data_IF_652395090970
#
_entry.id   IF_652395090970
#
_cell.length_a   1.000
_cell.length_b   1.000
_cell.length_c   1.000
_cell.angle_alpha   90.00
_cell.angle_beta   90.00
_cell.angle_gamma   90.00
#
_symmetry.space_group_name_H-M   'P 1'
#
loop_
_entity.id
_entity.type
_entity.pdbx_description
1 polymer ?
#
# COMPACT_ATOMS: atom_id res chain seq x y z
N UNK A 1 6.81 6.76 -34.38
CA UNK A 1 7.06 6.25 -32.94
C UNK A 1 8.64 6.05 -32.90
N UNK A 2 9.71 6.90 -32.38
CA UNK A 2 10.60 6.01 -31.84
C UNK A 2 11.15 5.03 -31.20
N UNK A 3 12.51 4.32 -31.38
CA UNK A 3 12.85 3.39 -30.50
C UNK A 3 12.39 3.39 -29.11
N UNK A 4 12.64 4.51 -28.57
CA UNK A 4 12.86 5.23 -26.88
C UNK A 4 10.79 5.48 -26.83
N UNK A 5 9.76 5.55 -27.54
CA UNK A 5 8.69 5.93 -27.72
C UNK A 5 7.93 3.98 -26.98
N UNK A 6 8.74 3.42 -28.07
CA UNK A 6 8.17 1.60 -28.28
C UNK A 6 8.43 1.54 -26.96
N UNK A 7 9.59 1.76 -26.66
CA UNK A 7 10.52 0.77 -25.41
C UNK A 7 9.84 1.45 -24.21
N UNK A 8 9.37 2.69 -23.80
CA UNK A 8 8.67 3.50 -23.03
C UNK A 8 7.33 3.02 -22.40
N UNK A 9 6.71 2.56 -23.95
CA UNK A 9 5.26 2.06 -24.05
C UNK A 9 5.41 0.59 -22.92
N UNK A 10 6.29 -0.25 -23.26
CA UNK A 10 6.28 -1.29 -23.04
C UNK A 10 6.68 -1.60 -21.29
N UNK A 11 7.81 -0.69 -20.74
CA UNK A 11 8.17 -0.27 -19.24
C UNK A 11 6.88 0.15 -18.79
N UNK A 12 6.00 1.12 -19.29
CA UNK A 12 4.70 1.33 -19.03
C UNK A 12 3.90 -0.03 -18.14
N UNK A 13 3.63 -0.56 -19.28
CA UNK A 13 2.57 -2.02 -19.94
C UNK A 13 2.72 -2.90 -18.74
N UNK A 14 4.32 -3.30 -18.61
CA UNK A 14 4.73 -4.28 -17.59
C UNK A 14 4.52 -3.65 -15.96
N UNK A 15 4.83 -2.72 -15.64
CA UNK A 15 4.50 -2.08 -14.72
C UNK A 15 2.89 -1.81 -14.17
N UNK A 16 2.18 -1.37 -15.32
CA UNK A 16 0.82 -1.19 -14.67
C UNK A 16 0.49 -2.18 -14.55
N UNK A 17 0.56 -3.20 -15.63
CA UNK A 17 -0.10 -4.89 -15.12
C UNK A 17 0.69 -5.49 -13.82
N UNK A 18 1.86 -5.24 -13.28
CA UNK A 18 2.13 -5.45 -12.29
C UNK A 18 1.54 -4.94 -10.98
N UNK A 19 1.65 -3.14 -10.87
CA UNK A 19 0.98 -3.00 -10.08
C UNK A 19 -0.37 -2.58 -9.76
N UNK A 20 -1.02 -2.81 -10.82
CA UNK A 20 -2.71 -2.49 -10.81
C UNK A 20 -3.23 -3.77 -10.94
N UNK A 21 -2.41 -4.91 -10.75
CA UNK A 21 -2.83 -6.28 -10.44
C UNK A 21 -2.72 -6.50 -8.84
N UNK A 22 -4.12 -5.99 -8.27
CA UNK A 22 -4.08 -6.43 -7.02
C UNK A 22 -5.58 -6.36 -6.93
N UNK A 23 -6.07 -7.94 -6.93
CA UNK A 23 -7.39 -8.44 -6.77
C UNK A 23 -7.21 -8.07 -5.41
N UNK A 24 -8.72 -8.22 -4.75
CA UNK A 24 -8.98 -7.58 -3.14
C UNK A 24 -8.43 -8.60 -2.16
N UNK A 25 -8.17 -9.93 -2.68
CA UNK A 25 -7.11 -10.80 -1.68
C UNK A 25 -5.64 -10.58 -1.16
N UNK A 26 -5.57 -10.53 -2.58
CA UNK A 26 -3.30 -9.76 -2.42
C UNK A 26 -3.57 -8.73 -1.68
N UNK A 27 -4.43 -7.57 -1.91
CA UNK A 27 -4.40 -6.07 -0.77
C UNK A 27 -4.52 -6.26 0.44
N UNK A 28 -5.53 -6.76 0.61
CA UNK A 28 -5.97 -7.20 2.30
C UNK A 28 -4.55 -7.83 3.07
N UNK A 29 -3.97 -8.85 2.12
CA UNK A 29 -2.98 -9.22 2.95
C UNK A 29 -2.00 -8.67 3.13
N UNK A 30 -1.59 -8.20 1.79
CA UNK A 30 -0.52 -7.19 2.07
C UNK A 30 -0.60 -6.41 3.35
N UNK A 31 -1.78 -5.24 3.41
CA UNK A 31 -2.26 -4.28 4.04
C UNK A 31 -2.13 -4.90 5.79
N UNK A 32 -2.55 -6.14 5.66
CA UNK A 32 -2.25 -6.80 7.54
C UNK A 32 -1.12 -6.97 7.91
N UNK A 33 -0.40 -7.33 7.03
CA UNK A 33 0.92 -8.00 6.90
C UNK A 33 1.46 -6.72 7.62
N UNK A 34 2.03 -5.15 6.51
CA UNK A 34 2.42 -4.27 7.17
C UNK A 34 1.97 -3.72 8.32
N UNK A 35 0.74 -3.76 8.72
CA UNK A 35 0.45 -3.22 10.25
C UNK A 35 0.50 -4.25 10.99
N UNK A 36 0.81 -5.33 11.03
CA UNK A 36 1.27 -6.28 11.57
C UNK A 36 2.98 -5.77 11.95
N UNK A 37 3.71 -5.18 10.64
CA UNK A 37 4.59 -4.91 11.22
C UNK A 37 4.94 -3.89 11.68
N UNK A 38 4.26 -2.54 11.28
CA UNK A 38 4.37 -1.25 11.76
C UNK A 38 3.73 -0.81 13.11
N UNK A 39 2.82 -2.08 13.46
CA UNK A 39 1.81 -1.62 14.83
C UNK A 39 1.69 -2.81 15.38
N UNK A 40 2.88 -3.84 15.81
CA UNK A 40 2.52 -4.84 17.04
C UNK A 40 1.76 -4.76 17.76
N UNK A 41 1.31 -3.87 18.47
CA UNK A 41 0.63 -3.26 19.72
C UNK A 41 -0.63 -3.85 18.80
N UNK A 42 -0.82 -3.65 17.87
CA UNK A 42 -2.49 -3.49 17.21
C UNK A 42 -3.27 -5.65 17.09
N UNK A 43 -3.68 -5.69 17.79
CA UNK A 43 -4.40 -6.80 17.38
C UNK A 43 -4.94 -7.02 16.11
N UNK A 44 -4.97 -8.19 15.74
CA UNK A 44 -5.33 -9.10 14.19
C UNK A 44 -6.58 -8.45 14.09
N UNK A 45 -7.55 -8.17 14.06
CA UNK A 45 -9.12 -7.45 14.09
C UNK A 45 -8.40 -6.03 14.06
N UNK A 46 -7.65 -5.63 14.51
CA UNK A 46 -7.30 -3.72 13.82
C UNK A 46 -6.44 -3.48 12.51
N UNK A 47 -5.69 -4.68 12.52
CA UNK A 47 -4.86 -4.73 11.32
C UNK A 47 -6.17 -5.03 9.90
N UNK A 48 -7.26 -5.84 10.19
CA UNK A 48 -8.11 -6.49 9.24
C UNK A 48 -9.31 -4.73 8.87
N UNK A 49 -9.39 -4.22 9.94
CA UNK A 49 -9.59 -3.06 9.85
C UNK A 49 -9.10 -2.22 8.95
N UNK A 50 -8.22 -1.47 8.75
CA UNK A 50 -7.02 -0.74 8.32
C UNK A 50 -7.15 -0.89 6.69
N UNK A 51 -7.02 -2.72 6.83
CA UNK A 51 -6.77 -3.29 5.17
C UNK A 51 -8.65 -3.72 4.67
N UNK A 52 -9.63 -3.21 5.24
CA UNK A 52 -10.77 -2.71 5.03
C UNK A 52 -11.26 -1.25 4.30
N UNK A 53 -10.85 -0.56 5.33
CA UNK A 53 -11.09 0.49 5.16
C UNK A 53 -10.05 1.54 4.09
N UNK A 54 -8.93 1.21 4.22
CA UNK A 54 -7.84 2.09 3.45
C UNK A 54 -8.43 2.08 2.23
N UNK A 55 -8.54 3.76 1.03
CA UNK A 55 -8.79 3.68 0.19
C UNK A 55 -8.16 3.56 -1.03
N UNK A 56 -8.23 3.12 -2.09
CA UNK A 56 -7.70 2.38 -3.27
C UNK A 56 -6.96 3.35 -3.74
N UNK A 57 -5.79 3.37 -4.01
CA UNK A 57 -5.07 4.29 -5.26
C UNK A 57 -6.09 4.81 -5.65
N UNK A 58 -5.99 6.16 -6.48
CA UNK A 58 -7.12 6.75 -7.58
C UNK A 58 -6.29 5.77 -9.41
N UNK A 59 -6.38 5.09 -9.91
CA UNK A 59 -5.63 4.76 -11.62
C UNK A 59 -5.10 5.63 -12.00
N UNK A 60 -5.72 6.56 -12.13
CA UNK A 60 -4.81 8.18 -12.77
C UNK A 60 -4.04 8.50 -11.93
N UNK A 61 -3.34 8.02 -10.76
CA UNK A 61 -2.30 8.57 -10.44
C UNK A 61 -1.19 7.36 -10.12
N UNK A 62 -1.40 6.62 -10.50
CA UNK A 62 -0.58 5.35 -10.65
C UNK A 62 -0.13 5.62 -11.78
N UNK A 63 -0.87 5.63 -12.95
CA UNK A 63 -0.79 5.83 -14.40
C UNK A 63 0.40 6.99 -14.71
N UNK A 64 -0.02 8.06 -13.75
CA UNK A 64 1.21 9.62 -13.57
C UNK A 64 2.26 8.99 -13.06
N UNK A 65 2.64 8.20 -11.86
CA UNK A 65 3.80 8.32 -11.17
C UNK A 65 4.02 7.17 -12.07
N UNK A 66 3.94 6.16 -12.62
CA UNK A 66 4.67 5.43 -13.82
C UNK A 66 4.80 5.97 -14.60
N UNK A 67 4.44 7.06 -15.21
CA UNK A 67 4.83 8.05 -15.99
C UNK A 67 6.01 8.43 -15.87
N UNK A 68 6.09 9.13 -15.09
CA UNK A 68 6.97 9.73 -14.40
C UNK A 68 8.84 9.15 -14.19
N UNK A 69 8.39 7.89 -13.59
CA UNK A 69 9.43 6.79 -13.69
C UNK A 69 10.05 6.85 -14.77
N UNK A 70 8.61 6.35 -15.95
CA UNK A 70 9.42 5.78 -17.22
C UNK A 70 10.35 6.91 -18.30
N UNK A 71 9.34 8.16 -17.59
CA UNK A 71 10.26 9.09 -18.25
C UNK A 71 11.67 9.46 -18.20
N UNK A 72 12.01 9.13 -16.90
CA UNK A 72 13.30 9.10 -16.01
C UNK A 72 13.68 7.95 -16.40
N UNK A 73 13.54 6.70 -16.25
CA UNK A 73 14.32 5.52 -16.91
C UNK A 73 15.13 5.57 -17.91
N UNK A 74 13.96 6.20 -19.33
CA UNK A 74 14.39 6.57 -20.55
C UNK A 74 15.55 7.58 -20.39
N UNK A 75 15.38 8.93 -19.93
CA UNK A 75 16.35 9.76 -19.58
C UNK A 75 18.02 9.52 -19.17
N UNK A 76 18.10 8.06 -18.23
CA UNK A 76 19.02 8.21 -17.86
C UNK A 76 19.84 6.83 -17.65
N UNK A 77 18.85 5.76 -17.97
CA UNK A 77 19.51 4.76 -18.59
C UNK A 77 19.92 4.31 -20.01
N UNK A 78 21.12 3.34 -20.31
CA UNK A 78 20.87 3.21 -21.37
C UNK A 78 19.67 2.59 -22.34
N UNK A 79 19.06 2.62 -23.01
CA UNK A 79 17.93 2.27 -23.85
C UNK A 79 18.04 0.26 -24.08
N UNK A 80 19.72 -0.13 -24.52
CA UNK A 80 20.14 -1.66 -24.47
C UNK A 80 19.50 -2.15 -22.70
N UNK A 81 19.78 -1.59 -22.10
CA UNK A 81 19.73 -2.26 -20.29
C UNK A 81 18.18 -1.93 -20.07
N UNK A 82 17.47 -1.11 -20.29
CA UNK A 82 16.09 -0.87 -20.56
C UNK A 82 15.02 -1.89 -21.02
N UNK A 83 15.94 -2.13 -22.67
CA UNK A 83 15.09 -3.37 -23.49
C UNK A 83 15.20 -4.42 -22.53
N UNK A 84 16.70 -4.67 -22.30
CA UNK A 84 16.53 -6.46 -20.93
C UNK A 84 15.74 -6.20 -20.53
N UNK A 85 15.97 -5.17 -19.21
CA UNK A 85 14.77 -5.04 -18.47
C UNK A 85 12.82 -5.32 -18.74
N UNK A 86 12.79 -4.84 -20.07
CA UNK A 86 12.04 -5.32 -20.54
C UNK A 86 11.33 -6.46 -21.51
N UNK A 87 12.37 -7.59 -21.32
CA UNK A 87 12.16 -8.84 -22.16
C UNK A 87 11.03 -9.57 -21.75
N UNK A 88 10.38 -9.70 -20.71
CA UNK A 88 9.16 -10.22 -20.28
C UNK A 88 9.12 -11.92 -19.45
N UNK A 89 10.47 -11.79 -18.86
CA UNK A 89 10.69 -12.49 -17.56
C UNK A 89 10.13 -11.97 -16.07
N UNK A 90 9.79 -12.80 -15.54
CA UNK A 90 9.38 -12.47 -14.36
C UNK A 90 10.59 -11.65 -13.36
N UNK A 91 11.93 -12.34 -13.29
CA UNK A 91 13.13 -11.45 -12.84
C UNK A 91 12.66 -10.19 -13.08
N UNK A 92 12.82 -9.90 -14.19
CA UNK A 92 13.31 -8.24 -15.07
C UNK A 92 12.03 -7.34 -14.41
N UNK A 93 10.66 -8.06 -14.89
CA UNK A 93 9.74 -7.38 -14.33
C UNK A 93 9.62 -7.18 -12.82
N UNK A 94 10.48 -7.89 -11.99
CA UNK A 94 10.27 -7.90 -10.42
C UNK A 94 10.84 -6.78 -10.20
N UNK A 95 12.10 -6.76 -11.11
CA UNK A 95 13.16 -5.82 -11.33
C UNK A 95 12.90 -4.41 -11.17
N UNK A 96 12.22 -4.37 -12.48
CA UNK A 96 11.64 -3.25 -13.27
C UNK A 96 10.74 -2.35 -11.88
N UNK A 97 9.31 -2.94 -11.26
CA UNK A 97 8.76 -2.72 -10.58
C UNK A 97 9.66 -2.40 -8.91
N UNK A 98 10.58 -3.13 -8.16
CA UNK A 98 11.41 -2.81 -7.31
C UNK A 98 12.01 -1.17 -7.49
N UNK A 99 12.62 -1.19 -8.80
CA UNK A 99 13.26 -0.20 -9.47
C UNK A 99 11.76 1.26 -9.60
N UNK A 100 10.84 1.42 -9.77
CA UNK A 100 9.90 2.13 -9.70
C UNK A 100 9.77 2.04 -8.13
N UNK A 101 9.54 1.26 -7.16
CA UNK A 101 9.04 1.18 -5.98
C UNK A 101 10.41 2.44 -5.38
N UNK A 102 11.75 2.04 -5.40
CA UNK A 102 12.89 2.97 -5.02
C UNK A 102 12.45 4.12 -5.73
N UNK A 103 12.16 4.19 -7.02
CA UNK A 103 11.82 6.00 -7.63
C UNK A 103 10.91 6.80 -6.64
N UNK A 104 9.99 5.96 -6.45
CA UNK A 104 8.55 6.54 -5.16
C UNK A 104 9.43 7.06 -4.15
N UNK A 105 10.30 6.50 -3.73
CA UNK A 105 11.12 7.21 -2.27
C UNK A 105 11.86 8.23 -2.89
N UNK A 106 12.09 8.40 -3.88
CA UNK A 106 12.98 9.53 -4.20
C UNK A 106 12.22 10.80 -3.34
N UNK A 107 12.50 11.78 -2.83
CA UNK A 107 12.55 12.97 -2.01
C UNK A 107 12.17 13.97 -3.12
N UNK A 108 12.17 14.05 -4.96
CA UNK A 108 11.51 14.59 -5.26
C UNK A 108 9.84 13.78 -5.49
N UNK A 109 10.01 12.69 -5.39
CA UNK A 109 8.64 11.73 -5.79
C UNK A 109 7.59 11.92 -4.38
N UNK A 110 8.44 11.98 -3.27
CA UNK A 110 7.47 12.13 -1.88
C UNK A 110 6.65 13.52 -2.30
N UNK A 111 7.62 14.90 -2.43
CA UNK A 111 7.06 15.63 -2.35
C UNK A 111 5.58 15.75 -3.65
N UNK A 112 5.91 15.62 -4.95
CA UNK A 112 4.63 14.98 -5.74
C UNK A 112 4.22 14.59 -5.59
N UNK A 113 4.01 13.06 -4.46
CA UNK A 113 3.10 12.12 -4.24
C UNK A 113 1.92 13.37 -3.29
N UNK A 114 2.79 13.97 -2.59
CA UNK A 114 1.66 14.96 -1.39
C UNK A 114 0.84 15.77 -2.27
N UNK A 115 1.21 16.92 -3.07
CA UNK A 115 1.15 17.55 -3.77
C UNK A 115 -0.36 17.09 -4.73
N UNK A 116 -0.12 15.68 -5.38
CA UNK A 116 -1.20 14.57 -6.14
C UNK A 116 -2.08 14.54 -5.67
N UNK A 117 -1.67 13.98 -4.09
CA UNK A 117 -2.85 13.43 -3.74
C UNK A 117 -3.94 14.82 -3.02
N UNK A 118 -3.06 15.84 -2.62
CA UNK A 118 -3.74 16.94 -2.10
C UNK A 118 -4.50 17.56 -3.29
N UNK A 119 -4.19 17.48 -4.16
CA UNK A 119 -4.99 18.12 -5.71
C UNK A 119 -5.83 16.76 -5.97
N UNK A 120 -6.39 16.24 -5.41
CA UNK A 120 -7.45 14.89 -5.36
C UNK A 120 -8.52 15.37 -4.79
N UNK A 121 -9.71 16.15 -5.80
CA UNK A 121 -11.20 15.89 -5.02
C UNK A 121 -11.16 14.59 -4.80
N UNK A 122 -11.58 13.97 -3.63
CA UNK A 122 -12.25 12.30 -3.62
C UNK A 122 -13.53 12.65 -3.61
N UNK A 123 -14.09 11.75 -4.73
CA UNK A 123 -15.52 11.53 -4.83
C UNK A 123 -16.77 11.97 -3.80
N UNK A 124 -17.66 12.06 -3.89
CA UNK A 124 -18.81 12.82 -2.46
C UNK A 124 -19.14 11.88 -2.16
N UNK A 125 -19.18 11.60 -0.48
CA UNK A 125 -19.26 10.22 -0.32
C UNK A 125 -17.96 9.39 0.09
N UNK A 126 -17.01 10.07 -0.42
CA UNK A 126 -15.66 9.06 -0.16
C UNK A 126 -14.65 10.00 0.10
N UNK A 127 -14.92 10.88 1.70
CA UNK A 127 -13.87 12.02 2.06
C UNK A 127 -13.15 10.72 2.61
N UNK A 128 -11.51 11.35 2.02
CA UNK A 128 -10.56 10.61 3.20
C UNK A 128 -11.02 10.74 4.66
N UNK A 129 -11.19 12.16 4.92
CA UNK A 129 -11.67 12.05 6.48
C UNK A 129 -12.40 11.20 6.84
N UNK A 130 -13.94 11.23 6.51
CA UNK A 130 -14.86 10.30 6.74
C UNK A 130 -14.23 8.93 6.82
N UNK A 131 -13.75 8.66 5.79
CA UNK A 131 -13.17 6.86 6.01
C UNK A 131 -11.76 7.11 6.83
N UNK A 132 -11.23 7.58 6.86
CA UNK A 132 -10.21 7.60 8.18
C UNK A 132 -10.83 7.79 9.33
N UNK A 133 -11.95 8.44 10.01
CA UNK A 133 -12.62 8.90 11.12
C UNK A 133 -13.37 7.17 11.27
N UNK A 134 -14.06 7.15 10.45
CA UNK A 134 -14.71 5.37 10.55
C UNK A 134 -13.88 4.25 11.05
N UNK A 135 -12.68 4.32 10.27
CA UNK A 135 -11.27 3.53 10.62
C UNK A 135 -11.32 3.53 11.80
N UNK A 136 -11.10 4.98 12.67
CA UNK A 136 -10.95 5.29 13.79
C UNK A 136 -11.53 4.75 14.89
N UNK A 137 -13.27 4.64 14.79
CA UNK A 137 -14.28 4.63 15.29
C UNK A 137 -13.76 2.81 15.69
N UNK A 138 -13.94 2.37 14.55
CA UNK A 138 -14.05 0.61 14.35
C UNK A 138 -12.99 0.37 15.16
N UNK A 139 -11.39 1.00 15.25
CA UNK A 139 -10.06 0.40 15.44
C UNK A 139 -10.96 0.63 17.38
N UNK A 140 -11.20 1.82 17.79
CA UNK A 140 -11.21 2.17 19.01
C UNK A 140 -12.39 1.43 19.96
N UNK A 141 -13.51 0.53 18.90
CA UNK A 141 -14.49 0.06 19.67
C UNK A 141 -13.79 -1.74 19.50
N UNK A 142 -12.88 -1.90 18.66
CA UNK A 142 -11.86 -3.22 18.61
C UNK A 142 -10.74 -2.98 20.04
N UNK A 143 -9.91 -2.19 20.11
CA UNK A 143 -9.10 -2.75 21.20
C UNK A 143 -9.90 -2.11 22.60
N UNK A 144 -10.95 -1.29 22.95
CA UNK A 144 -11.71 -1.79 24.12
C UNK A 144 -12.27 -2.74 24.49
N UNK A 145 -12.77 -3.40 23.53
CA UNK A 145 -12.99 -4.84 23.77
C UNK A 145 -11.77 -5.75 24.22
N UNK A 146 -10.97 -5.81 23.52
CA UNK A 146 -9.97 -5.90 23.73
C UNK A 146 -9.25 -6.38 25.46
N UNK A 147 -8.90 -4.59 25.52
CA UNK A 147 -8.96 -4.28 26.68
C UNK A 147 -10.04 -5.21 28.16
N UNK A 148 -11.04 -4.96 27.54
CA UNK A 148 -12.17 -5.51 28.79
C UNK A 148 -11.77 -6.88 29.04
N UNK A 149 -11.47 -7.68 27.79
CA UNK A 149 -11.39 -9.33 27.22
C UNK A 149 -9.88 -9.54 28.43
N UNK A 150 -8.83 -8.89 28.49
CA UNK A 150 -8.11 -8.69 28.99
C UNK A 150 -8.09 -8.63 30.41
N UNK A 151 -8.95 -7.58 31.00
CA UNK A 151 -9.02 -7.62 32.56
C UNK A 151 -9.78 -8.28 33.14
N UNK A 152 -11.03 -8.87 32.18
CA UNK A 152 -11.90 -9.88 32.54
C UNK A 152 -10.53 -11.39 32.79
N UNK A 153 -9.90 -11.81 32.13
CA UNK A 153 -9.25 -12.95 32.46
C UNK A 153 -8.34 -12.64 33.58
N UNK A 154 -8.04 -11.36 33.69
CA UNK A 154 -6.72 -11.41 34.63
C UNK A 154 -7.52 -11.31 35.95
N UNK A 155 -9.42 -10.67 36.27
CA UNK A 155 -10.12 -11.21 37.48
C UNK A 155 -10.50 -12.30 36.98
N UNK A 156 -10.51 -13.49 36.51
CA UNK A 156 -10.49 -14.67 36.65
C UNK A 156 -9.65 -15.60 37.09
N UNK A 157 -8.79 -15.29 36.65
CA UNK A 157 -7.05 -15.93 37.22
C UNK A 157 -7.21 -15.41 38.67
N UNK A 158 -7.27 -13.97 39.43
CA UNK A 158 -7.01 -13.87 40.75
C UNK A 158 -8.42 -14.55 41.65
N UNK A 159 -9.41 -14.38 40.84
CA UNK A 159 -10.51 -15.41 41.72
C UNK A 159 -9.93 -16.77 41.85
N UNK A 160 -9.48 -17.82 40.88
CA UNK A 160 -8.92 -19.01 40.96
C UNK A 160 -7.99 -19.43 41.83
N UNK A 161 -6.96 -17.79 41.80
CA UNK A 161 -5.79 -18.69 42.82
C UNK A 161 -6.09 -18.03 44.51
N UNK A 162 -7.31 -17.23 44.24
CA UNK A 162 -7.77 -17.11 45.82
C UNK A 162 -8.70 -18.14 46.12
N UNK A 163 -8.97 -19.11 45.60
CA UNK A 163 -9.89 -20.06 45.74
C UNK A 163 -9.47 -21.39 46.12
N UNK A 164 -7.65 -21.33 46.14
CA UNK A 164 -6.86 -22.41 45.80
C UNK A 164 -5.72 -22.05 46.78
N UNK A 165 -6.13 -21.45 48.00
CA UNK A 165 -5.50 -20.75 49.00
C UNK A 165 -6.35 -20.68 50.29
#
# INVERSE_FOLDING_TARGET
>A
MTDADALGQKAREILLARVARTEDAGRAEALTAFVGLARPDLGPDAAAIVAETAPRLLPKLTEKWVGLFVDRLLETVPHVQIAELCDGTAENEAALALAYVMFLESARMEKQIAEDLAACELPAGADGVDAAAEACRRLAAVEERRRQAMQEKAAAYRRDKRRDN
#
